data_IF_546963866781
#
_entry.id   IF_546963866781
#
_cell.length_a   1.000
_cell.length_b   1.000
_cell.length_c   1.000
_cell.angle_alpha   90.00
_cell.angle_beta   90.00
_cell.angle_gamma   90.00
#
_symmetry.space_group_name_H-M   'P 1'
#
loop_
_entity.id
_entity.type
_entity.pdbx_description
1 polymer ?
#
# COMPACT_ATOMS: atom_id res chain seq x y z
N UNK A 1 -24.60 -1.33 -15.05
CA UNK A 1 -23.95 -0.03 -15.09
C UNK A 1 -22.57 -0.87 -16.10
N UNK A 2 -22.24 -0.10 -16.77
CA UNK A 2 -20.77 -0.36 -17.28
C UNK A 2 -19.51 1.14 -17.12
N UNK A 3 -18.82 0.37 -16.46
CA UNK A 3 -17.17 1.17 -16.25
C UNK A 3 -16.16 0.91 -17.23
N UNK A 4 -15.77 2.18 -17.52
CA UNK A 4 -14.49 2.48 -18.15
C UNK A 4 -12.93 1.57 -17.05
N UNK A 5 -11.82 1.41 -18.21
CA UNK A 5 -10.78 0.64 -17.65
C UNK A 5 -9.85 1.42 -16.70
N UNK A 6 -9.92 2.66 -16.54
CA UNK A 6 -9.15 3.64 -15.85
C UNK A 6 -10.56 3.58 -14.60
N UNK A 7 -10.99 3.74 -14.41
CA UNK A 7 -12.14 3.91 -13.37
C UNK A 7 -11.66 2.52 -12.71
N UNK A 8 -12.15 1.38 -13.37
CA UNK A 8 -12.17 -0.60 -12.90
C UNK A 8 -10.64 -0.42 -12.18
N UNK A 9 -9.64 0.09 -12.86
CA UNK A 9 -8.13 -0.38 -12.58
C UNK A 9 -7.99 0.71 -11.06
N UNK A 10 -8.44 1.83 -11.36
CA UNK A 10 -8.16 2.62 -9.95
C UNK A 10 -8.84 2.79 -8.98
N UNK A 11 -10.55 2.33 -8.82
CA UNK A 11 -11.30 1.89 -7.45
C UNK A 11 -11.06 0.58 -6.89
N UNK A 12 -10.40 -0.67 -7.55
CA UNK A 12 -10.15 -1.49 -7.56
C UNK A 12 -8.90 -1.48 -7.02
N UNK A 13 -8.09 -0.88 -7.46
CA UNK A 13 -6.33 -1.17 -7.44
C UNK A 13 -5.90 -2.48 -7.68
N UNK A 14 -6.30 -2.70 -9.09
CA UNK A 14 -5.65 -3.55 -9.98
C UNK A 14 -5.23 -3.17 -11.46
N UNK A 15 -4.26 -4.11 -11.49
CA UNK A 15 -3.62 -3.17 -13.00
C UNK A 15 -3.87 -3.80 -13.99
N UNK A 16 -3.44 -3.52 -15.34
CA UNK A 16 -4.09 -4.01 -16.16
C UNK A 16 -3.64 -6.02 -16.63
N UNK A 17 -3.06 -5.77 -16.29
CA UNK A 17 -1.73 -6.92 -16.27
C UNK A 17 -2.75 -7.92 -15.61
N UNK A 18 -2.76 -7.98 -14.07
CA UNK A 18 -3.76 -8.68 -13.41
C UNK A 18 -4.95 -9.27 -14.19
N UNK A 19 -5.88 -7.98 -14.35
CA UNK A 19 -7.09 -8.27 -14.86
C UNK A 19 -7.00 -9.27 -16.46
N UNK A 20 -5.96 -8.96 -16.91
CA UNK A 20 -5.53 -10.10 -18.37
C UNK A 20 -5.46 -11.41 -17.68
N UNK A 21 -4.80 -11.43 -16.66
CA UNK A 21 -4.20 -12.79 -16.02
C UNK A 21 -5.79 -13.68 -15.88
N UNK A 22 -6.42 -13.05 -14.81
CA UNK A 22 -7.47 -13.35 -14.44
C UNK A 22 -8.57 -13.69 -15.88
N UNK A 23 -8.88 -12.92 -16.72
CA UNK A 23 -9.49 -13.18 -17.67
C UNK A 23 -8.72 -15.07 -18.51
N UNK A 24 -7.20 -14.63 -18.52
CA UNK A 24 -6.74 -15.58 -19.37
C UNK A 24 -6.68 -17.27 -18.54
N UNK A 25 -7.10 -16.63 -17.19
CA UNK A 25 -7.59 -18.06 -16.11
C UNK A 25 -8.90 -18.50 -16.35
N UNK A 26 -9.92 -17.46 -16.91
CA UNK A 26 -11.42 -17.76 -17.41
C UNK A 26 -12.12 -17.59 -16.11
N UNK A 27 -11.60 -16.46 -14.71
CA UNK A 27 -12.57 -15.92 -13.95
C UNK A 27 -12.93 -14.80 -13.95
N UNK A 28 -12.87 -14.03 -15.19
CA UNK A 28 -13.20 -12.69 -15.59
C UNK A 28 -13.40 -13.29 -17.15
N UNK A 29 -14.85 -12.27 -17.54
CA UNK A 29 -15.65 -12.53 -18.80
C UNK A 29 -14.72 -11.62 -19.58
N UNK A 30 -14.42 -11.94 -20.65
CA UNK A 30 -12.94 -11.07 -21.87
C UNK A 30 -14.22 -9.76 -22.35
N UNK A 31 -14.45 -8.62 -21.25
CA UNK A 31 -14.96 -7.52 -21.84
C UNK A 31 -14.10 -6.50 -22.20
N UNK A 32 -12.93 -7.04 -22.98
CA UNK A 32 -12.01 -6.54 -23.39
C UNK A 32 -12.34 -5.52 -25.03
N UNK A 33 -12.98 -4.68 -25.30
CA UNK A 33 -13.54 -4.16 -26.64
C UNK A 33 -12.64 -3.00 -26.52
N UNK A 34 -12.02 -3.52 -27.95
CA UNK A 34 -10.92 -2.19 -28.80
C UNK A 34 -10.28 -2.08 -27.32
N UNK A 35 -9.36 -2.92 -26.90
CA UNK A 35 -8.24 -2.95 -26.18
C UNK A 35 -8.60 -1.58 -24.89
N UNK A 36 -9.58 -1.53 -24.63
CA UNK A 36 -10.63 -1.01 -23.40
C UNK A 36 -11.00 -2.08 -22.80
N UNK A 37 -10.30 -2.21 -21.44
CA UNK A 37 -11.27 -2.94 -20.38
C UNK A 37 -12.79 -1.90 -19.88
N UNK A 38 -13.74 -2.72 -20.57
CA UNK A 38 -14.79 -2.16 -19.71
C UNK A 38 -15.33 -3.54 -19.19
N UNK A 39 -16.12 -2.87 -17.73
CA UNK A 39 -16.49 -3.83 -16.97
C UNK A 39 -18.12 -3.54 -15.86
N UNK A 40 -18.65 -4.72 -15.77
CA UNK A 40 -19.80 -4.17 -15.19
C UNK A 40 -20.22 -4.51 -14.07
N UNK A 41 -21.58 -4.19 -13.35
CA UNK A 41 -21.47 -4.40 -12.07
C UNK A 41 -21.09 -6.24 -11.48
N UNK A 42 -21.73 -7.33 -12.69
CA UNK A 42 -21.37 -8.62 -12.40
C UNK A 42 -19.76 -8.98 -12.23
N UNK A 43 -19.01 -8.31 -13.33
CA UNK A 43 -17.14 -8.51 -13.33
C UNK A 43 -17.22 -7.88 -12.29
N UNK A 44 -17.61 -6.61 -11.61
CA UNK A 44 -16.60 -6.28 -10.26
C UNK A 44 -17.17 -7.29 -9.21
N UNK A 45 -18.31 -7.54 -8.91
CA UNK A 45 -18.74 -8.88 -7.62
C UNK A 45 -17.84 -10.09 -8.35
N UNK A 46 -17.68 -10.45 -9.19
CA UNK A 46 -16.74 -11.51 -9.68
C UNK A 46 -15.53 -11.18 -9.49
N UNK A 47 -14.56 -10.19 -9.31
CA UNK A 47 -13.20 -9.45 -9.12
C UNK A 47 -13.54 -9.12 -7.42
N UNK A 48 -14.27 -8.67 -6.87
CA UNK A 48 -14.61 -8.91 -5.43
C UNK A 48 -14.10 -10.08 -4.63
N UNK A 49 -15.04 -11.03 -4.93
CA UNK A 49 -14.75 -12.42 -5.07
C UNK A 49 -13.28 -13.12 -4.91
N UNK A 50 -12.54 -12.84 -6.36
CA UNK A 50 -11.21 -13.32 -6.29
C UNK A 50 -10.68 -12.41 -5.67
N UNK A 51 -10.35 -11.52 -5.39
CA UNK A 51 -9.65 -10.26 -4.55
C UNK A 51 -9.77 -10.86 -3.08
N UNK A 52 -10.83 -11.55 -2.35
CA UNK A 52 -11.21 -11.94 -1.53
C UNK A 52 -10.89 -13.18 -1.21
N UNK A 53 -10.96 -14.30 -2.59
CA UNK A 53 -10.31 -15.38 -1.97
C UNK A 53 -8.71 -15.30 -2.40
N UNK A 54 -8.09 -14.18 -3.08
CA UNK A 54 -6.68 -14.09 -2.58
C UNK A 54 -6.03 -13.30 -1.14
N UNK A 55 -6.88 -12.74 -1.02
CA UNK A 55 -6.14 -12.20 0.55
C UNK A 55 -6.67 -13.59 1.46
N UNK A 56 -7.85 -14.27 1.66
CA UNK A 56 -7.24 -15.78 2.37
C UNK A 56 -6.07 -16.60 1.81
N UNK A 57 -5.74 -16.68 0.83
CA UNK A 57 -4.26 -16.91 0.67
C UNK A 57 -5.16 -17.80 -0.63
N UNK A 58 -5.30 -18.47 -1.49
CA UNK A 58 -5.48 -19.31 -2.06
C UNK A 58 -5.22 -18.52 -3.92
N UNK A 59 -4.71 -19.52 -4.70
CA UNK A 59 -4.14 -19.37 -5.54
C UNK A 59 -4.87 -19.32 -6.78
N UNK A 60 -4.96 -18.78 -7.93
CA UNK A 60 -5.96 -18.21 -8.75
C UNK A 60 -6.33 -19.80 -10.01
N UNK A 61 -5.49 -20.94 -9.62
CA UNK A 61 -6.33 -22.11 -9.82
C UNK A 61 -7.25 -22.73 -9.27
N UNK A 62 -7.00 -22.46 -7.91
CA UNK A 62 -7.96 -22.88 -6.63
C UNK A 62 -8.66 -22.04 -6.57
N UNK A 63 -8.54 -20.40 -6.47
CA UNK A 63 -9.97 -19.48 -6.86
C UNK A 63 -10.93 -20.21 -7.94
N UNK A 64 -10.41 -20.66 -8.88
CA UNK A 64 -11.37 -20.70 -9.99
C UNK A 64 -12.27 -22.15 -9.95
N UNK A 65 -11.47 -23.17 -9.08
CA UNK A 65 -12.61 -24.28 -8.50
C UNK A 65 -13.50 -24.23 -7.38
N UNK A 66 -12.94 -23.19 -6.97
CA UNK A 66 -13.75 -22.84 -5.82
C UNK A 66 -15.11 -21.60 -6.75
N UNK A 67 -14.66 -20.65 -7.04
CA UNK A 67 -15.88 -19.90 -7.79
C UNK A 67 -17.06 -21.19 -8.78
N UNK A 68 -16.16 -22.04 -9.33
CA UNK A 68 -16.91 -23.04 -9.91
C UNK A 68 -18.12 -23.67 -9.04
N UNK A 69 -17.28 -24.44 -8.25
CA UNK A 69 -18.48 -25.53 -7.78
C UNK A 69 -18.80 -25.17 -6.35
N UNK A 70 -18.09 -24.02 -5.35
CA UNK A 70 -18.93 -23.65 -3.92
C UNK A 70 -20.44 -22.49 -4.39
N UNK A 71 -21.19 -23.21 -3.52
CA UNK A 71 -22.55 -22.57 -3.86
C UNK A 71 -22.59 -20.95 -3.44
N UNK A 72 -22.58 -20.07 -3.44
CA UNK A 72 -22.62 -18.22 -2.98
C UNK A 72 -23.41 -18.17 -1.91
N UNK A 73 -24.09 -18.97 -1.63
CA UNK A 73 -24.14 -18.78 0.27
C UNK A 73 -23.16 -19.47 1.18
N UNK A 74 -22.37 -20.68 0.25
CA UNK A 74 -21.40 -21.08 1.45
C UNK A 74 -19.98 -20.54 0.92
N UNK A 75 -19.99 -19.67 -0.03
CA UNK A 75 -18.53 -19.13 -0.27
C UNK A 75 -19.11 -17.61 0.40
N UNK A 76 -20.12 -17.16 0.48
CA UNK A 76 -19.92 -15.82 1.60
C UNK A 76 -20.37 -16.21 3.07
N UNK A 77 -20.20 -17.33 3.62
CA UNK A 77 -20.73 -17.49 5.12
C UNK A 77 -18.76 -18.22 5.47
N UNK A 78 -18.02 -18.47 4.24
CA UNK A 78 -16.56 -18.52 4.17
C UNK A 78 -15.67 -16.95 4.36
N UNK A 79 -16.41 -15.56 3.50
CA UNK A 79 -16.19 -15.24 3.57
C UNK A 79 -15.59 -13.96 4.73
N UNK A 80 -17.43 -14.02 5.49
CA UNK A 80 -17.47 -13.55 6.97
C UNK A 80 -16.88 -14.08 7.92
N UNK A 81 -17.03 -15.66 7.96
CA UNK A 81 -15.98 -16.62 8.64
C UNK A 81 -14.47 -15.61 8.97
N UNK A 82 -13.72 -15.61 7.91
CA UNK A 82 -12.74 -15.22 7.24
C UNK A 82 -12.30 -13.71 7.81
N UNK A 83 -13.34 -12.51 7.94
CA UNK A 83 -13.58 -11.36 8.26
C UNK A 83 -13.21 -11.92 9.78
N UNK A 84 -14.18 -12.25 10.65
CA UNK A 84 -14.72 -12.91 12.09
C UNK A 84 -13.35 -13.31 12.32
N UNK A 85 -12.43 -13.98 12.10
CA UNK A 85 -11.61 -14.69 13.12
C UNK A 85 -10.16 -13.12 12.23
N UNK A 86 -9.54 -12.59 11.76
CA UNK A 86 -8.94 -11.71 11.03
C UNK A 86 -9.43 -10.62 12.21
N UNK A 87 -10.99 -10.11 12.85
CA UNK A 87 -11.06 -9.12 13.91
C UNK A 87 -10.67 -9.97 15.53
N UNK A 88 -10.50 -11.03 15.19
CA UNK A 88 -10.79 -11.51 16.54
C UNK A 88 -9.15 -11.55 17.23
N UNK A 89 -8.44 -11.79 15.47
CA UNK A 89 -7.14 -11.98 15.84
C UNK A 89 -6.14 -10.61 16.35
N UNK A 90 -6.61 -9.48 15.90
CA UNK A 90 -6.31 -7.94 16.16
C UNK A 90 -6.63 -7.15 17.01
N UNK A 91 -7.98 -8.19 17.70
CA UNK A 91 -8.59 -7.42 19.19
C UNK A 91 -7.36 -8.10 19.73
N UNK A 92 -7.06 -9.59 19.68
CA UNK A 92 -6.51 -9.82 20.78
C UNK A 92 -5.22 -9.61 20.79
N UNK A 93 -4.56 -9.34 19.67
CA UNK A 93 -2.94 -8.36 19.49
C UNK A 93 -3.02 -6.85 20.32
N UNK A 94 -4.22 -6.41 19.75
CA UNK A 94 -4.54 -4.86 20.29
C UNK A 94 -4.63 -5.14 22.02
N UNK A 95 -5.25 -5.72 22.73
CA UNK A 95 -5.28 -6.08 24.17
C UNK A 95 -3.84 -6.22 24.49
N UNK A 96 -3.09 -7.29 24.03
CA UNK A 96 -1.42 -7.32 24.16
C UNK A 96 -0.86 -6.26 23.83
N UNK A 97 -1.16 -5.43 23.46
CA UNK A 97 -0.22 -3.53 22.97
C UNK A 97 -0.62 -3.23 24.40
N UNK A 98 -1.85 -2.70 24.96
CA UNK A 98 -2.26 -2.16 25.79
C UNK A 98 -1.36 -2.64 27.18
N UNK A 99 -1.65 -3.81 27.39
CA UNK A 99 -1.08 -4.26 28.77
C UNK A 99 1.00 -4.79 28.66
N UNK A 100 1.09 -4.58 27.02
CA UNK A 100 2.64 -4.02 27.25
C UNK A 100 2.56 -2.63 27.36
N UNK A 101 1.74 -1.55 26.94
CA UNK A 101 2.45 -0.15 27.15
C UNK A 101 1.66 0.42 28.41
N UNK A 102 0.82 -0.06 28.99
CA UNK A 102 1.04 0.33 30.64
C UNK A 102 1.54 -0.34 31.24
N UNK A 103 1.56 -1.98 31.18
CA UNK A 103 2.77 -2.46 32.42
C UNK A 103 3.81 -3.19 32.14
N UNK A 104 4.00 -3.23 31.09
CA UNK A 104 5.75 -4.20 30.55
C UNK A 104 5.39 -5.53 30.63
N UNK A 105 4.17 -5.84 30.62
CA UNK A 105 3.75 -7.12 30.57
C UNK A 105 3.05 -7.34 28.99
N UNK A 106 3.64 -8.79 28.29
CA UNK A 106 3.46 -9.33 27.32
C UNK A 106 2.27 -10.86 27.82
N UNK A 107 1.13 -11.22 27.45
CA UNK A 107 0.71 -12.83 27.68
C UNK A 107 1.23 -13.24 26.27
N UNK A 108 1.83 -14.34 26.72
CA UNK A 108 2.51 -15.22 25.76
C UNK A 108 1.40 -15.92 25.00
N UNK A 109 0.93 -15.88 24.11
CA UNK A 109 -0.23 -16.64 23.29
C UNK A 109 -0.02 -17.08 21.55
N UNK A 110 -0.10 -17.86 21.24
CA UNK A 110 0.25 -18.22 19.57
C UNK A 110 -0.24 -17.03 18.76
N UNK A 111 -1.92 -16.83 19.53
CA UNK A 111 -2.48 -15.87 18.69
C UNK A 111 -1.59 -14.18 18.05
N UNK A 112 -1.43 -13.74 19.44
CA UNK A 112 -0.53 -12.53 19.69
C UNK A 112 0.57 -12.62 18.65
N UNK A 113 1.80 -13.77 19.41
CA UNK A 113 2.65 -14.03 17.57
C UNK A 113 2.30 -14.30 16.84
N UNK A 114 1.84 -15.13 16.39
CA UNK A 114 1.24 -15.47 15.07
C UNK A 114 0.75 -14.14 14.03
N UNK A 115 0.39 -13.30 14.48
CA UNK A 115 -0.19 -12.02 13.60
C UNK A 115 0.66 -11.36 13.31
N UNK A 116 2.85 -11.80 13.61
CA UNK A 116 3.90 -11.35 13.25
C UNK A 116 4.55 -11.79 12.20
N UNK A 117 3.47 -12.65 11.88
CA UNK A 117 4.23 -13.72 10.83
C UNK A 117 4.05 -12.81 8.82
N UNK A 118 2.96 -12.12 9.28
CA UNK A 118 2.99 -11.11 7.75
C UNK A 118 3.67 -9.96 7.13
N UNK A 119 4.20 -10.12 6.55
CA UNK A 119 5.28 -9.01 5.72
C UNK A 119 4.21 -8.29 5.33
N UNK A 120 3.90 -6.66 6.11
CA UNK A 120 3.38 -5.93 5.17
C UNK A 120 3.34 -4.53 6.25
N UNK A 121 4.27 -3.30 5.32
CA UNK A 121 4.07 -2.40 5.94
C UNK A 121 2.72 -1.48 5.83
N UNK A 122 2.49 -1.60 7.23
CA UNK A 122 1.22 -0.19 7.85
C UNK A 122 0.37 -0.40 6.60
N UNK A 123 -0.30 -1.39 6.17
CA UNK A 123 -1.36 -1.24 4.30
C UNK A 123 -2.63 -0.28 4.84
N UNK A 124 -2.71 0.02 6.03
CA UNK A 124 -4.11 1.09 6.61
C UNK A 124 -3.29 2.08 6.71
N UNK A 125 -2.08 2.60 7.21
CA UNK A 125 -1.44 4.05 7.25
C UNK A 125 -1.02 4.42 5.46
N UNK A 126 -0.83 3.49 4.55
CA UNK A 126 -0.79 3.35 3.34
C UNK A 126 -1.60 3.99 2.35
N UNK A 127 -2.92 3.70 2.97
CA UNK A 127 -4.28 4.04 2.25
C UNK A 127 -4.59 4.89 2.99
N UNK A 128 -4.51 5.24 4.15
CA UNK A 128 -4.89 6.82 4.19
C UNK A 128 -4.08 7.56 3.87
N UNK A 129 -2.70 7.27 3.61
CA UNK A 129 -2.24 8.56 3.35
C UNK A 129 -1.92 8.89 1.52
N UNK A 130 -2.91 7.65 0.79
CA UNK A 130 -2.94 7.64 -0.06
C UNK A 130 -4.31 9.10 -0.67
N UNK A 131 -5.58 8.94 0.50
CA UNK A 131 -6.49 9.35 0.68
C UNK A 131 -6.10 11.42 0.39
N UNK A 132 -5.07 11.46 1.56
CA UNK A 132 -4.38 12.52 2.06
C UNK A 132 -3.86 13.33 0.81
N UNK A 133 -3.08 12.33 0.00
CA UNK A 133 -2.45 12.78 -1.00
C UNK A 133 -3.12 12.77 -2.52
N UNK A 134 -4.20 12.72 -2.35
CA UNK A 134 -5.28 13.14 -3.55
C UNK A 134 -6.16 14.21 -3.22
N UNK A 135 -6.01 14.64 -2.00
CA UNK A 135 -6.62 16.08 -1.63
C UNK A 135 -5.21 17.21 -2.01
N UNK A 136 -4.22 16.96 -1.48
CA UNK A 136 -2.73 17.38 -2.07
C UNK A 136 -2.63 17.22 -3.14
N UNK A 137 -3.20 16.70 -3.84
CA UNK A 137 -2.55 16.68 -5.84
C UNK A 137 -3.80 17.49 -6.69
N UNK A 138 -5.11 17.46 -5.66
CA UNK A 138 -5.72 18.82 -6.21
C UNK A 138 -5.70 19.98 -6.27
N UNK A 139 -5.51 20.15 -5.08
CA UNK A 139 -4.36 21.76 -4.28
C UNK A 139 -3.08 21.89 -4.74
N UNK A 140 -3.28 23.14 -6.11
CA UNK A 140 -1.77 23.30 -6.83
C UNK A 140 -0.64 23.84 -5.78
N UNK A 141 -0.86 24.34 -4.84
CA UNK A 141 -0.01 25.09 -3.45
C UNK A 141 0.78 23.44 -3.38
N UNK A 142 0.05 22.87 -2.47
CA UNK A 142 0.74 21.51 -2.17
C UNK A 142 0.97 20.41 -3.18
N UNK A 143 0.23 20.17 -4.34
CA UNK A 143 1.15 19.60 -5.28
C UNK A 143 2.37 20.11 -5.56
N UNK A 144 2.66 21.55 -5.54
CA UNK A 144 4.25 21.92 -5.76
C UNK A 144 4.83 21.93 -4.80
N UNK A 145 4.67 22.26 -3.57
CA UNK A 145 5.54 22.38 -2.54
C UNK A 145 5.96 20.63 -2.60
N UNK A 146 5.24 19.41 -2.42
CA UNK A 146 5.42 18.05 -2.12
C UNK A 146 6.44 17.42 -3.62
N UNK A 147 6.21 17.73 -4.72
CA UNK A 147 7.46 17.68 -5.93
C UNK A 147 8.44 18.77 -5.52
N UNK A 148 8.16 20.06 -4.86
CA UNK A 148 9.74 20.55 -4.43
C UNK A 148 10.46 19.48 -3.49
N UNK A 149 9.96 19.36 -2.22
CA UNK A 149 10.21 18.31 -1.48
C UNK A 149 10.93 17.64 -2.18
N UNK A 150 10.53 16.73 -2.27
CA UNK A 150 10.47 14.98 -3.44
C UNK A 150 11.71 15.30 -4.22
N UNK A 151 12.20 16.38 -5.42
CA UNK A 151 12.42 16.61 -6.12
C UNK A 151 14.43 17.04 -4.98
N UNK A 152 14.11 17.73 -4.27
CA UNK A 152 14.86 17.87 -3.66
C UNK A 152 15.66 17.18 -2.56
N UNK A 153 15.14 15.82 -2.37
CA UNK A 153 14.98 14.68 -1.22
C UNK A 153 16.38 13.95 -2.27
N UNK A 154 15.52 13.89 -3.66
CA UNK A 154 16.50 12.68 -5.24
C UNK A 154 17.61 13.50 -5.12
N UNK A 155 17.97 14.88 -5.20
CA UNK A 155 19.02 15.43 -5.73
C UNK A 155 20.06 15.33 -4.38
N UNK A 156 19.61 16.41 -3.46
CA UNK A 156 20.66 15.54 -2.28
C UNK A 156 20.72 14.47 -1.96
N UNK A 157 20.15 13.44 -2.07
CA UNK A 157 20.43 11.81 -1.98
C UNK A 157 21.22 12.09 -2.94
N UNK A 158 21.31 12.27 -4.64
CA UNK A 158 22.16 11.78 -5.51
C UNK A 158 23.74 12.65 -4.98
N UNK A 159 23.78 13.68 -4.42
CA UNK A 159 25.09 14.47 -4.04
C UNK A 159 25.44 13.09 -2.37
N UNK A 160 24.82 12.92 -1.21
CA UNK A 160 25.10 11.86 -0.31
C UNK A 160 25.70 11.06 -1.19
N UNK A 161 25.30 10.52 -2.36
CA UNK A 161 26.35 9.40 -2.88
C UNK A 161 27.19 9.29 -3.48
N UNK A 162 27.58 10.48 -4.21
CA UNK A 162 28.76 11.65 -4.59
C UNK A 162 29.87 11.95 -3.87
N UNK A 163 29.39 12.70 -2.78
CA UNK A 163 30.07 13.86 -2.19
C UNK A 163 30.25 13.39 -0.37
N UNK A 164 29.10 12.27 0.09
CA UNK A 164 28.80 11.33 1.24
C UNK A 164 27.83 12.79 1.96
N UNK A 165 27.95 13.70 1.68
CA UNK A 165 27.51 15.21 2.42
C UNK A 165 25.48 15.07 2.76
N UNK A 166 25.50 14.48 3.82
CA UNK A 166 23.96 14.69 4.55
C UNK A 166 23.23 15.82 5.09
N UNK A 167 23.40 16.98 5.13
CA UNK A 167 23.07 18.01 5.70
C UNK A 167 21.58 18.61 4.72
N UNK A 168 21.60 18.61 3.68
CA UNK A 168 20.99 19.11 2.40
C UNK A 168 20.06 17.10 2.75
N UNK A 169 20.20 16.23 2.63
CA UNK A 169 19.08 15.23 2.51
C UNK A 169 18.23 15.50 3.44
N UNK A 170 19.31 15.54 5.04
CA UNK A 170 18.14 15.93 6.51
C UNK A 170 17.37 17.06 6.50
N UNK A 171 17.75 18.12 5.92
CA UNK A 171 16.96 19.25 5.62
C UNK A 171 15.72 19.08 4.94
N UNK A 172 15.24 18.11 4.00
CA UNK A 172 14.61 18.16 2.82
C UNK A 172 13.92 16.77 3.72
N UNK A 173 14.50 15.65 4.38
CA UNK A 173 14.03 14.99 4.88
C UNK A 173 12.92 15.79 6.45
N UNK A 174 13.38 16.76 6.72
CA UNK A 174 12.64 18.06 7.79
C UNK A 174 11.75 18.16 7.10
N UNK A 175 11.78 18.85 5.57
CA UNK A 175 10.47 19.51 5.49
C UNK A 175 9.43 19.18 4.95
N UNK A 176 10.12 16.88 4.76
CA UNK A 176 8.92 16.29 4.41
C UNK A 176 7.85 16.11 5.66
N UNK A 177 8.68 15.71 6.58
CA UNK A 177 8.14 15.37 8.43
C UNK A 177 7.16 16.30 8.61
N UNK A 178 7.92 18.00 8.38
CA UNK A 178 6.89 18.68 8.84
C UNK A 178 5.87 18.99 8.21
N UNK A 179 5.83 18.53 6.69
CA UNK A 179 5.15 18.70 5.82
C UNK A 179 3.42 18.01 6.86
N UNK A 180 4.15 16.87 6.72
CA UNK A 180 3.04 15.77 6.88
C UNK A 180 2.61 16.00 8.36
N UNK A 181 3.24 16.37 9.52
CA UNK A 181 3.17 16.67 10.58
C UNK A 181 2.09 18.29 10.55
N UNK A 182 1.93 18.84 9.77
CA UNK A 182 0.33 19.71 9.58
C UNK A 182 -0.73 19.61 8.99
N UNK A 183 -0.25 18.30 7.99
CA UNK A 183 -1.55 18.26 7.29
C UNK A 183 -1.93 16.69 6.82
N UNK A 184 -1.62 16.17 8.54
CA UNK A 184 -2.44 15.11 8.44
C UNK A 184 -2.69 14.80 10.25
N UNK A 185 -4.17 14.59 9.85
CA UNK A 185 -4.28 14.79 11.20
C UNK A 185 -4.11 13.21 12.24
N UNK A 186 -3.77 13.25 13.21
CA UNK A 186 -3.04 12.82 13.92
C UNK A 186 -2.08 12.09 13.78
N UNK A 187 -1.24 13.35 12.81
CA UNK A 187 0.27 12.51 12.85
C UNK A 187 1.14 11.29 13.62
N UNK A 188 1.91 10.75 12.86
CA UNK A 188 2.38 9.63 13.51
C UNK A 188 3.87 9.00 12.54
N UNK A 189 5.18 8.98 13.24
CA UNK A 189 6.42 8.99 12.00
C UNK A 189 6.39 7.99 11.81
N UNK A 190 5.01 6.88 11.39
CA UNK A 190 4.55 5.65 10.62
C UNK A 190 4.03 6.47 8.84
N UNK A 191 3.24 7.48 9.14
CA UNK A 191 2.94 8.43 8.25
C UNK A 191 4.49 8.84 7.26
N UNK A 192 5.68 9.04 7.64
CA UNK A 192 6.48 9.36 7.35
C UNK A 192 7.41 7.87 6.53
N UNK A 193 7.78 6.98 7.20
CA UNK A 193 7.52 5.95 6.83
C UNK A 193 6.94 5.07 5.76
N UNK A 194 5.95 5.49 5.92
CA UNK A 194 5.12 4.72 4.51
C UNK A 194 4.97 6.23 3.65
N UNK A 195 5.07 7.17 3.67
CA UNK A 195 5.74 8.16 2.39
C UNK A 195 6.72 8.07 1.92
N UNK A 196 8.13 7.74 2.07
CA UNK A 196 9.47 7.46 1.82
C UNK A 196 8.89 6.15 1.03
N UNK A 197 8.56 5.17 1.69
CA UNK A 197 8.60 3.55 1.26
C UNK A 197 8.02 3.95 -0.43
N UNK A 198 6.87 4.79 -0.25
CA UNK A 198 6.31 4.68 -1.42
C UNK A 198 6.71 5.76 -2.55
N UNK A 199 7.81 6.66 -2.14
CA UNK A 199 8.53 7.64 -3.18
C UNK A 199 9.91 6.34 -3.96
N UNK A 200 10.05 5.47 -2.63
CA UNK A 200 11.21 4.61 -3.19
C UNK A 200 10.59 3.08 -4.09
N UNK A 201 9.63 2.85 -3.86
CA UNK A 201 9.43 1.46 -4.43
C UNK A 201 8.30 1.87 -5.22
N UNK A 202 7.31 2.68 -5.27
CA UNK A 202 6.55 3.01 -6.89
C UNK A 202 6.83 2.70 -7.71
N UNK A 203 6.78 2.23 -9.16
CA UNK A 203 7.73 2.12 -10.48
C UNK A 203 7.94 3.30 -10.71
N UNK A 204 6.88 4.74 -10.89
CA UNK A 204 7.20 5.51 -10.88
C UNK A 204 7.82 6.55 -10.67
N UNK A 205 7.95 6.05 -9.82
CA UNK A 205 9.25 7.00 -8.68
C UNK A 205 10.63 6.28 -8.63
N UNK A 206 10.63 4.61 -8.84
CA UNK A 206 11.66 4.52 -8.54
C UNK A 206 12.47 5.16 -10.33
N UNK A 207 11.10 5.10 -11.91
CA UNK A 207 12.02 5.25 -12.37
C UNK A 207 12.66 6.96 -12.47
N UNK A 208 12.06 7.92 -11.68
CA UNK A 208 12.71 9.19 -11.80
C UNK A 208 13.91 8.95 -11.14
N UNK A 209 14.11 8.03 -9.58
CA UNK A 209 15.24 7.62 -9.26
C UNK A 209 16.21 7.32 -10.00
N UNK A 210 16.25 6.21 -10.61
CA UNK A 210 16.71 6.15 -11.97
C UNK A 210 17.15 6.96 -13.25
N UNK A 211 16.30 7.74 -13.14
CA UNK A 211 16.56 8.80 -14.27
C UNK A 211 17.68 10.19 -13.65
N UNK A 212 17.75 9.88 -12.70
CA UNK A 212 18.40 11.19 -11.72
C UNK A 212 20.03 10.56 -11.12
N UNK A 213 19.95 9.69 -10.99
CA UNK A 213 20.81 8.59 -10.55
C UNK A 213 21.55 7.62 -11.04
N UNK A 214 21.29 7.07 -12.11
CA UNK A 214 21.53 6.44 -12.77
C UNK A 214 21.47 4.86 -12.53
N UNK A 215 20.94 4.88 -11.50
CA UNK A 215 21.05 3.55 -10.70
C UNK A 215 19.27 3.66 -9.83
N UNK A 216 19.11 1.88 -9.36
CA UNK A 216 18.12 2.00 -8.06
C UNK A 216 18.38 2.37 -6.93
N UNK A 217 18.49 3.22 -6.00
CA UNK A 217 19.51 3.36 -4.92
C UNK A 217 18.10 3.64 -3.84
N UNK A 218 16.51 3.58 -4.22
CA UNK A 218 15.43 3.90 -3.50
C UNK A 218 15.87 2.65 -2.07
N UNK A 219 16.25 1.60 -1.97
CA UNK A 219 16.32 1.01 -0.86
C UNK A 219 17.19 1.83 0.11
N UNK A 220 18.34 2.37 -0.80
CA UNK A 220 19.60 3.29 0.38
C UNK A 220 18.89 4.50 0.85
N UNK A 221 17.98 5.11 0.11
CA UNK A 221 17.49 6.42 0.29
C UNK A 221 16.51 6.35 1.48
N UNK A 222 15.53 5.12 1.47
CA UNK A 222 14.89 4.42 2.50
C UNK A 222 15.43 4.32 4.03
N UNK A 223 16.74 3.51 3.86
CA UNK A 223 17.12 3.16 5.07
C UNK A 223 17.39 4.37 5.32
N UNK A 224 18.88 5.27 4.50
CA UNK A 224 18.94 6.74 5.50
C UNK A 224 17.39 7.63 5.99
N UNK A 225 16.80 7.59 5.28
CA UNK A 225 15.05 8.16 5.65
C UNK A 225 14.56 7.64 7.24
N UNK A 226 14.86 6.11 7.58
CA UNK A 226 15.07 5.35 8.50
C UNK A 226 15.89 5.99 9.43
N UNK A 227 17.30 6.08 9.41
CA UNK A 227 18.19 6.68 10.60
C UNK A 227 17.94 8.00 10.72
N UNK A 228 17.26 8.75 9.70
CA UNK A 228 17.19 10.36 10.33
C UNK A 228 15.77 10.44 11.16
N UNK A 229 14.52 9.76 10.97
CA UNK A 229 13.58 10.12 11.69
C UNK A 229 13.69 9.25 12.89
N UNK A 230 13.97 8.31 13.33
CA UNK A 230 14.88 7.56 14.45
C UNK A 230 15.67 8.42 15.42
N UNK A 231 16.05 9.43 15.15
CA UNK A 231 17.06 10.36 15.52
C UNK A 231 16.64 11.98 15.92
N UNK A 232 15.67 11.97 14.84
CA UNK A 232 14.60 13.52 15.55
C UNK A 232 13.22 12.64 14.85
#
# INVERSE_FOLDING_TARGET
MKYDSKFVRHKTNSSLKQIKNYINKNLLKKDIINEKLEMDDEGLIILYKIKFLKEIGFTLDETRIILDNLKEIELLKMFKYFILKEKNLLNDFEKNLVAFSENKKLEINRNTFGYFESETLAKGVMFDLYNYRIEWYKNETFKKELKVIRKNIFTSFSDYIKNKHLENLYLYFESLNVFLKTYIKDYSKLHFFCMIKWWTAEPRYVKQIKNKLNYNYGPDLFNQAVIWITKF
#
